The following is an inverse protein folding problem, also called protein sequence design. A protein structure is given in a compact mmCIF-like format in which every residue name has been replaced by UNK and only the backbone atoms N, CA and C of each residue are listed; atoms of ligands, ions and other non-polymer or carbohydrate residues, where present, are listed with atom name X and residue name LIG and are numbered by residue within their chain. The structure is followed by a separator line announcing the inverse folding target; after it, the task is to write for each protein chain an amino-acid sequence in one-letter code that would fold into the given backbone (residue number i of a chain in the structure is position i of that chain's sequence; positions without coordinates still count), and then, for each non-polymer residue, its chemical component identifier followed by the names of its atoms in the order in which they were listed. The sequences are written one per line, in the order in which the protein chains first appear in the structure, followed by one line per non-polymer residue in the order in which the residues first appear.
data_IF_634859481245
#
_entry.id   IF_634859481245
#
_cell.length_a   1.000
_cell.length_b   1.000
_cell.length_c   1.000
_cell.angle_alpha   90.00
_cell.angle_beta   90.00
_cell.angle_gamma   90.00
#
_symmetry.space_group_name_H-M   'P 1'
#
loop_
_entity.id
_entity.type
_entity.pdbx_description
1 polymer ?
#
# COMPACT_ATOMS: atom_id res chain seq x y z
N UNK A 1 61.83 -11.36 -10.09
CA UNK A 1 62.02 -10.67 -8.09
C UNK A 1 61.37 -9.21 -8.34
N UNK A 2 59.48 -9.37 -7.41
CA UNK A 2 59.31 -8.52 -6.90
C UNK A 2 58.30 -9.33 -5.52
N UNK A 3 58.22 -8.98 -4.46
CA UNK A 3 58.00 -9.93 -2.89
C UNK A 3 56.22 -9.65 -2.90
N UNK A 4 55.40 -10.83 -2.55
CA UNK A 4 54.53 -11.37 -1.78
C UNK A 4 53.74 -9.70 -0.96
N UNK A 5 52.66 -10.07 -0.78
CA UNK A 5 51.76 -9.96 0.64
C UNK A 5 50.71 -10.52 0.58
N UNK A 6 50.49 -11.50 0.69
CA UNK A 6 49.22 -12.44 1.16
C UNK A 6 48.77 -11.88 2.55
N UNK A 7 47.73 -11.74 3.00
CA UNK A 7 46.58 -11.30 3.78
C UNK A 7 45.88 -12.69 3.79
N UNK A 8 46.03 -13.46 5.05
CA UNK A 8 45.44 -14.56 4.90
C UNK A 8 44.41 -13.72 6.54
N UNK A 9 43.04 -14.17 6.36
CA UNK A 9 42.26 -13.92 7.52
C UNK A 9 41.93 -15.44 7.92
N UNK A 10 42.47 -16.23 8.94
CA UNK A 10 42.19 -17.33 9.75
C UNK A 10 40.99 -16.97 10.70
N UNK A 11 39.66 -17.26 10.85
CA UNK A 11 38.91 -17.09 11.74
C UNK A 11 38.30 -18.48 11.91
N UNK A 12 39.43 -18.47 13.52
CA UNK A 12 38.42 -19.82 14.11
C UNK A 12 38.24 -19.23 15.31
N UNK A 13 36.63 -19.70 15.36
CA UNK A 13 36.26 -19.67 17.44
C UNK A 13 35.31 -20.62 16.87
N UNK A 14 35.01 -21.42 17.80
CA UNK A 14 34.31 -22.85 18.20
C UNK A 14 33.44 -22.15 19.23
N UNK A 15 31.85 -22.18 19.64
CA UNK A 15 30.75 -23.10 20.19
C UNK A 15 30.19 -24.05 20.03
N UNK A 16 30.03 -24.97 20.86
CA UNK A 16 29.01 -26.02 20.48
C UNK A 16 28.21 -25.67 21.37
N UNK A 17 26.63 -25.95 21.32
CA UNK A 17 26.38 -27.36 21.83
C UNK A 17 24.90 -27.64 21.85
N UNK A 18 24.08 -28.67 21.74
CA UNK A 18 22.63 -29.35 21.74
C UNK A 18 21.95 -29.55 20.61
N UNK A 19 21.73 -30.30 20.47
CA UNK A 19 20.02 -31.43 19.88
C UNK A 19 19.38 -31.76 21.68
N UNK A 20 18.01 -31.63 21.59
CA UNK A 20 17.83 -33.27 21.85
C UNK A 20 17.31 -33.83 20.59
N UNK A 21 17.43 -34.36 20.28
CA UNK A 21 15.83 -35.46 19.48
C UNK A 21 15.56 -36.28 20.51
N UNK A 22 13.86 -36.42 20.46
CA UNK A 22 13.01 -36.96 20.85
C UNK A 22 11.58 -36.79 20.15
N UNK A 23 10.83 -37.53 19.78
CA UNK A 23 10.71 -39.06 19.52
C UNK A 23 8.59 -38.52 19.78
N UNK A 24 8.17 -39.49 19.05
CA UNK A 24 7.10 -40.13 19.14
C UNK A 24 5.73 -39.46 19.18
N UNK A 25 5.02 -39.88 17.70
CA UNK A 25 3.33 -40.86 18.32
C UNK A 25 2.76 -39.79 19.53
N UNK A 26 1.95 -39.44 18.94
CA UNK A 26 0.50 -39.88 19.83
C UNK A 26 -0.66 -38.85 18.73
N UNK A 27 -2.08 -39.53 18.32
CA UNK A 27 -3.20 -39.62 17.50
C UNK A 27 -3.79 -39.86 19.14
N UNK A 28 -4.75 -38.86 19.46
CA UNK A 28 -5.57 -39.04 20.35
C UNK A 28 -6.63 -37.73 19.90
N UNK A 29 -7.10 -37.94 19.22
CA UNK A 29 -8.46 -37.41 19.10
C UNK A 29 -9.42 -37.37 20.06
N UNK A 30 -9.94 -36.56 20.96
CA UNK A 30 -10.78 -36.72 21.86
C UNK A 30 -11.12 -34.92 22.03
N UNK A 31 -12.67 -34.56 22.03
CA UNK A 31 -13.36 -34.09 22.26
C UNK A 31 -13.06 -33.07 23.47
N UNK A 32 -13.40 -31.68 23.56
CA UNK A 32 -14.31 -30.80 24.35
C UNK A 32 -14.34 -29.43 23.85
N UNK A 33 -15.70 -29.21 23.56
CA UNK A 33 -16.67 -28.47 24.23
C UNK A 33 -16.56 -27.22 24.63
N UNK A 34 -17.38 -26.11 24.15
CA UNK A 34 -18.03 -25.24 24.15
C UNK A 34 -17.63 -24.44 25.62
N UNK A 35 -17.32 -23.44 25.03
CA UNK A 35 -17.04 -22.00 25.80
C UNK A 35 -17.55 -20.70 25.21
N UNK A 36 -18.58 -20.38 25.90
CA UNK A 36 -19.52 -19.13 25.15
C UNK A 36 -18.94 -18.09 26.08
N UNK A 37 -18.62 -16.70 25.42
CA UNK A 37 -18.28 -15.94 26.24
C UNK A 37 -19.58 -15.17 26.66
N UNK A 38 -19.64 -14.60 28.16
CA UNK A 38 -20.44 -13.61 28.81
C UNK A 38 -20.89 -12.56 27.82
N UNK A 39 -22.09 -12.78 27.38
CA UNK A 39 -22.47 -11.17 26.97
C UNK A 39 -22.37 -9.96 28.21
N UNK A 40 -21.73 -9.17 28.63
CA UNK A 40 -21.97 -8.17 29.46
C UNK A 40 -23.15 -7.05 29.04
N UNK A 41 -24.70 -7.38 29.68
CA UNK A 41 -25.36 -6.34 29.53
C UNK A 41 -24.77 -4.86 29.98
N UNK A 42 -24.87 -3.98 28.91
CA UNK A 42 -25.07 -2.49 29.01
C UNK A 42 -26.29 -2.34 29.55
N UNK A 43 -26.83 -2.33 31.09
CA UNK A 43 -27.85 -1.51 31.20
C UNK A 43 -27.62 0.14 31.73
N UNK A 44 -27.44 0.74 30.76
CA UNK A 44 -27.54 2.48 30.68
C UNK A 44 -29.33 2.85 31.03
N UNK A 45 -29.69 2.59 32.30
CA UNK A 45 -30.75 3.42 32.72
C UNK A 45 -30.90 5.07 32.58
N UNK A 46 -30.63 5.42 32.01
CA UNK A 46 -30.80 7.51 32.00
C UNK A 46 -32.16 7.77 32.91
N UNK A 47 -31.81 7.94 34.12
CA UNK A 47 -32.81 8.38 34.89
C UNK A 47 -31.99 10.36 35.45
N UNK A 48 -32.53 10.94 34.38
CA UNK A 48 -32.57 12.36 34.40
C UNK A 48 -33.77 13.06 35.19
N UNK A 49 -33.87 12.54 36.89
CA UNK A 49 -34.57 13.24 37.64
C UNK A 49 -34.99 14.10 37.40
N UNK A 50 -36.03 15.26 36.44
CA UNK A 50 -36.09 16.82 36.98
C UNK A 50 -36.67 16.88 38.49
N UNK A 51 -35.74 17.57 38.94
CA UNK A 51 -36.11 18.08 40.84
C UNK A 51 -36.60 19.54 40.29
N UNK A 52 -37.87 19.42 40.40
CA UNK A 52 -38.46 21.00 40.61
C UNK A 52 -38.94 21.09 42.03
N UNK A 53 -38.04 21.92 42.42
CA UNK A 53 -38.45 22.61 43.80
C UNK A 53 -39.36 23.16 44.24
N UNK A 54 -40.43 22.44 44.36
CA UNK A 54 -41.76 23.32 44.99
C UNK A 54 -41.31 23.68 46.26
N UNK A 55 -41.43 24.91 46.49
CA UNK A 55 -41.37 25.73 48.02
C UNK A 55 -42.67 25.87 48.38
N UNK A 56 -43.15 24.52 49.30
CA UNK A 56 -44.17 25.02 50.32
C UNK A 56 -44.06 26.24 51.00
N UNK A 57 -45.76 26.73 50.89
CA UNK A 57 -46.23 28.17 50.88
C UNK A 57 -45.72 28.84 52.48
N UNK A 58 -44.68 29.71 52.40
CA UNK A 58 -44.56 30.48 53.78
C UNK A 58 -45.79 31.49 53.44
N UNK A 59 -46.53 31.50 54.63
CA UNK A 59 -47.71 33.22 54.61
C UNK A 59 -46.80 34.61 54.60
N UNK A 60 -46.66 35.18 54.03
CA UNK A 60 -46.09 36.45 53.70
C UNK A 60 -46.04 37.39 54.91
N UNK A 61 -46.75 37.24 56.41
CA UNK A 61 -47.61 38.12 57.17
C UNK A 61 -46.99 37.76 58.04
N UNK A 62 -46.16 37.34 58.60
CA UNK A 62 -45.05 37.31 59.47
C UNK A 62 -43.71 37.18 59.61
N UNK A 63 -42.53 37.60 58.74
CA UNK A 63 -41.30 38.16 58.77
C UNK A 63 -40.99 39.17 59.65
N UNK A 64 -40.51 38.89 60.24
CA UNK A 64 -39.52 40.08 60.89
C UNK A 64 -38.32 39.96 60.30
N UNK A 65 -37.97 41.44 59.52
CA UNK A 65 -37.17 41.92 58.55
C UNK A 65 -35.68 41.51 59.43
N UNK A 66 -34.83 41.40 60.20
CA UNK A 66 -33.64 41.07 61.22
C UNK A 66 -33.78 39.55 61.37
N UNK A 67 -34.58 38.65 61.03
CA UNK A 67 -34.70 37.10 60.77
C UNK A 67 -34.26 36.65 59.28
N UNK A 68 -34.46 37.56 58.14
CA UNK A 68 -34.13 37.27 57.03
C UNK A 68 -32.91 36.98 56.80
N UNK A 69 -32.11 38.27 57.29
CA UNK A 69 -30.83 39.03 56.87
C UNK A 69 -30.11 37.70 57.62
N UNK A 70 -30.23 37.33 58.92
CA UNK A 70 -29.47 36.26 59.81
C UNK A 70 -29.76 35.00 59.16
N UNK A 71 -30.88 34.59 58.32
CA UNK A 71 -30.54 33.30 57.58
C UNK A 71 -30.26 33.68 56.43
N UNK A 72 -30.03 34.34 55.50
CA UNK A 72 -29.49 34.32 54.46
C UNK A 72 -27.63 34.44 54.60
N UNK A 73 -27.03 35.16 55.90
CA UNK A 73 -25.43 34.73 56.42
C UNK A 73 -25.19 33.44 56.71
N UNK A 74 -26.59 32.84 57.35
CA UNK A 74 -26.33 31.75 58.05
C UNK A 74 -26.28 30.48 56.62
N UNK A 75 -27.16 30.76 55.79
CA UNK A 75 -27.34 30.14 54.71
C UNK A 75 -25.81 30.04 52.98
N UNK A 76 -25.63 31.19 53.11
CA UNK A 76 -24.39 31.54 52.74
C UNK A 76 -23.35 31.28 53.32
N UNK A 77 -22.44 30.60 54.91
CA UNK A 77 -22.21 30.07 55.73
C UNK A 77 -22.25 28.70 55.72
N UNK A 78 -23.02 27.54 55.64
CA UNK A 78 -23.36 26.23 55.42
C UNK A 78 -22.76 25.94 53.81
N UNK A 79 -23.52 26.87 52.90
CA UNK A 79 -23.12 26.44 51.82
C UNK A 79 -21.83 26.91 51.09
N UNK A 80 -20.97 27.26 51.95
CA UNK A 80 -19.53 27.65 51.12
C UNK A 80 -18.15 26.31 51.93
N UNK A 81 -19.19 25.42 52.00
CA UNK A 81 -18.43 23.94 52.30
C UNK A 81 -18.86 22.96 52.37
N UNK A 82 -19.48 22.88 50.72
CA UNK A 82 -19.91 21.40 49.66
C UNK A 82 -18.82 20.54 49.47
N UNK A 83 -17.88 19.82 50.61
CA UNK A 83 -16.92 19.20 49.72
C UNK A 83 -17.29 18.04 48.44
N UNK A 84 -18.47 18.13 47.78
CA UNK A 84 -18.97 17.59 46.71
C UNK A 84 -17.94 17.88 45.33
N UNK A 85 -18.15 19.45 45.05
CA UNK A 85 -17.67 19.86 43.82
C UNK A 85 -16.13 19.35 43.98
N UNK A 86 -15.29 19.54 44.52
CA UNK A 86 -13.90 18.67 44.52
C UNK A 86 -13.61 17.26 43.84
N UNK A 87 -14.15 16.02 44.50
CA UNK A 87 -14.27 15.61 43.70
C UNK A 87 -14.76 15.05 42.63
N UNK A 88 -15.68 15.52 42.00
CA UNK A 88 -16.20 15.83 40.92
C UNK A 88 -14.90 16.56 40.13
N UNK A 89 -14.35 17.63 40.39
CA UNK A 89 -13.36 18.23 39.61
C UNK A 89 -11.90 17.17 39.59
N UNK A 90 -11.84 16.47 40.58
CA UNK A 90 -11.12 15.39 40.58
C UNK A 90 -10.88 14.21 39.74
N UNK A 91 -12.51 13.18 39.82
CA UNK A 91 -12.85 12.56 38.49
C UNK A 91 -12.12 12.58 37.27
N UNK A 92 -13.25 14.33 37.24
CA UNK A 92 -13.18 15.10 35.52
C UNK A 92 -11.77 14.92 35.02
N UNK A 93 -10.86 15.29 35.81
CA UNK A 93 -9.11 15.60 35.75
C UNK A 93 -8.84 13.88 35.55
N UNK A 94 -9.26 12.99 36.27
CA UNK A 94 -8.44 11.66 35.88
C UNK A 94 -9.04 11.28 34.26
N UNK A 95 -10.31 11.55 34.09
CA UNK A 95 -10.67 11.05 33.22
C UNK A 95 -10.30 11.59 31.77
N UNK A 96 -10.14 12.74 31.84
CA UNK A 96 -9.27 13.72 30.60
C UNK A 96 -7.37 13.04 30.59
N UNK A 97 -7.35 12.97 31.43
CA UNK A 97 -5.85 12.19 31.68
C UNK A 97 -5.70 10.73 31.34
N UNK A 98 -6.94 9.78 31.76
CA UNK A 98 -6.43 8.86 30.95
C UNK A 98 -6.77 9.24 29.44
N UNK A 99 -7.99 9.74 28.99
CA UNK A 99 -7.98 10.17 27.37
C UNK A 99 -6.92 10.76 26.92
N UNK A 100 -6.03 11.53 27.52
CA UNK A 100 -4.81 12.10 26.94
C UNK A 100 -3.74 10.94 26.70
N UNK A 101 -3.80 9.81 27.47
CA UNK A 101 -2.47 8.76 27.80
C UNK A 101 -3.15 7.60 26.87
N UNK A 102 -4.52 7.41 26.49
CA UNK A 102 -5.10 6.77 25.14
C UNK A 102 -4.88 7.25 23.94
N UNK A 103 -4.73 8.70 23.59
CA UNK A 103 -4.59 9.15 22.39
C UNK A 103 -2.59 8.58 22.22
N UNK A 104 -1.92 9.26 23.36
CA UNK A 104 -0.39 9.22 23.03
C UNK A 104 -0.33 7.64 22.67
N UNK A 105 -1.02 6.63 23.38
CA UNK A 105 -1.02 5.26 22.78
C UNK A 105 -0.73 4.96 21.52
N UNK A 106 -2.04 5.54 20.99
CA UNK A 106 -2.78 5.29 19.82
C UNK A 106 -1.71 5.89 18.79
N UNK A 107 -1.18 6.95 19.19
CA UNK A 107 -0.16 7.59 18.51
C UNK A 107 1.14 6.68 18.09
N UNK A 108 1.39 6.50 19.45
CA UNK A 108 2.87 5.78 19.43
C UNK A 108 2.60 4.32 18.47
N UNK A 109 1.20 3.71 18.88
CA UNK A 109 0.93 2.47 17.82
C UNK A 109 0.92 3.02 16.35
N UNK A 110 0.25 3.97 16.03
CA UNK A 110 0.43 4.54 14.24
C UNK A 110 1.63 5.01 13.77
N UNK A 111 2.66 5.54 14.91
CA UNK A 111 4.13 5.50 14.26
C UNK A 111 4.76 4.43 13.91
N UNK A 112 4.56 3.17 15.10
CA UNK A 112 5.55 2.36 14.77
C UNK A 112 4.70 1.17 13.87
N UNK A 113 3.74 1.27 13.14
CA UNK A 113 2.66 0.42 12.36
C UNK A 113 3.90 1.09 11.28
N UNK A 114 3.46 2.58 10.88
CA UNK A 114 3.67 3.78 10.22
C UNK A 114 5.36 3.20 9.71
N UNK A 115 6.38 3.23 10.79
CA UNK A 115 7.87 2.72 10.58
C UNK A 115 7.77 1.37 10.29
N UNK A 116 7.02 0.39 10.48
CA UNK A 116 7.70 -0.81 10.30
C UNK A 116 6.61 -1.39 8.77
N UNK A 117 5.82 -0.06 8.47
CA UNK A 117 5.34 -0.14 7.09
C UNK A 117 6.38 0.47 6.32
N UNK A 118 7.15 1.53 6.44
CA UNK A 118 7.86 2.03 5.80
C UNK A 118 9.21 0.99 5.53
N UNK A 119 9.83 0.51 6.82
CA UNK A 119 10.19 -0.73 6.57
C UNK A 119 10.02 -1.90 5.47
N UNK A 120 8.85 -2.15 5.25
CA UNK A 120 8.35 -3.19 4.61
C UNK A 120 8.13 -2.65 2.95
N UNK A 121 8.09 -1.14 3.15
CA UNK A 121 8.08 -0.58 2.06
C UNK A 121 9.95 0.09 1.36
N UNK A 122 10.33 0.04 2.24
CA UNK A 122 11.79 -0.03 2.01
C UNK A 122 12.27 -1.46 1.42
N UNK A 123 11.76 -2.65 2.27
CA UNK A 123 12.00 -3.79 0.97
C UNK A 123 11.34 -3.70 -0.67
N UNK A 124 10.12 -2.55 -0.68
CA UNK A 124 10.12 -2.28 -1.73
C UNK A 124 11.14 -1.50 -2.42
N UNK A 125 12.10 -2.33 -3.19
CA UNK A 125 13.06 -2.00 -3.26
C UNK A 125 13.49 -0.89 -4.36
N UNK A 126 14.36 0.30 -3.87
CA UNK A 126 14.10 1.27 -4.90
C UNK A 126 14.26 1.38 -6.32
N UNK A 127 14.12 2.01 -7.03
CA UNK A 127 14.16 1.44 -8.39
C UNK A 127 15.38 1.44 -8.88
N UNK A 128 16.43 0.11 -9.48
CA UNK A 128 17.34 0.32 -9.87
C UNK A 128 17.53 0.73 -11.31
N UNK A 129 18.02 2.05 -11.22
CA UNK A 129 17.59 2.74 -12.49
C UNK A 129 18.88 2.20 -13.25
N UNK A 130 18.41 1.80 -14.48
CA UNK A 130 19.55 0.80 -15.51
C UNK A 130 19.82 -0.09 -14.75
N UNK A 131 19.50 -1.11 -14.35
CA UNK A 131 19.77 -2.38 -13.75
C UNK A 131 19.51 -3.13 -15.25
N UNK A 132 20.58 -4.66 -15.32
CA UNK A 132 20.35 -5.46 -16.54
C UNK A 132 19.97 -6.58 -15.82
N UNK A 133 18.96 -7.62 -16.35
CA UNK A 133 18.20 -8.70 -15.67
C UNK A 133 19.26 -9.48 -16.42
N UNK A 134 20.03 -10.63 -15.85
CA UNK A 134 20.29 -11.41 -16.37
C UNK A 134 20.24 -13.16 -15.87
N UNK A 135 19.67 -13.84 -16.38
CA UNK A 135 19.46 -15.44 -16.46
C UNK A 135 20.54 -16.29 -16.11
N UNK A 136 21.04 -16.70 -15.04
CA UNK A 136 22.21 -17.59 -14.63
C UNK A 136 21.37 -19.44 -14.62
N UNK A 137 21.72 -19.96 -15.33
CA UNK A 137 21.00 -21.43 -15.18
C UNK A 137 22.38 -21.94 -14.73
N UNK A 138 22.02 -22.61 -13.44
CA UNK A 138 22.88 -23.51 -12.40
C UNK A 138 22.76 -24.60 -12.90
N UNK A 139 24.01 -25.48 -12.71
CA UNK A 139 24.11 -27.00 -12.95
C UNK A 139 24.14 -27.89 -11.60
N UNK A 140 25.01 -27.30 -11.01
CA UNK A 140 25.72 -27.50 -9.46
C UNK A 140 25.23 -27.13 -8.45
N UNK A 141 25.01 -26.14 -7.93
CA UNK A 141 24.78 -24.86 -6.69
C UNK A 141 22.98 -24.75 -6.89
N UNK A 142 22.63 -24.92 -5.74
CA UNK A 142 20.72 -24.86 -5.66
C UNK A 142 20.73 -23.41 -5.63
N UNK A 143 19.86 -22.46 -6.62
CA UNK A 143 19.63 -21.34 -6.60
C UNK A 143 19.18 -20.05 -5.25
N UNK A 144 18.43 -20.82 -4.60
CA UNK A 144 18.27 -20.24 -3.17
C UNK A 144 19.43 -20.50 -2.27
N UNK A 145 20.12 -21.29 -1.90
CA UNK A 145 21.73 -20.98 -1.74
C UNK A 145 22.29 -19.83 -2.07
N UNK A 146 22.74 -20.04 -3.91
CA UNK A 146 23.55 -19.05 -4.06
C UNK A 146 22.87 -17.41 -4.18
N UNK A 147 21.21 -17.57 -4.29
CA UNK A 147 20.88 -16.55 -3.76
C UNK A 147 21.16 -15.45 -2.45
N UNK A 148 20.97 -16.77 -1.32
CA UNK A 148 21.76 -16.03 -0.23
C UNK A 148 23.31 -15.61 0.11
N UNK A 149 23.57 -16.42 -0.48
CA UNK A 149 25.56 -15.98 -0.43
C UNK A 149 25.55 -14.47 -1.46
N UNK A 150 24.99 -14.42 -2.47
CA UNK A 150 25.14 -13.35 -3.30
C UNK A 150 24.77 -12.19 -2.58
N UNK A 151 23.40 -12.06 -1.68
CA UNK A 151 23.06 -11.03 -0.73
C UNK A 151 23.91 -10.42 -0.02
N UNK A 152 23.94 -11.97 0.73
CA UNK A 152 25.68 -11.51 1.98
C UNK A 152 26.78 -10.81 1.47
N UNK A 153 27.49 -11.28 0.66
CA UNK A 153 28.30 -10.68 -0.77
C UNK A 153 28.37 -9.28 -0.83
N UNK A 154 27.32 -8.98 -1.75
CA UNK A 154 26.97 -7.33 -2.33
C UNK A 154 25.56 -6.95 -1.81
N UNK A 155 24.98 -7.51 -0.90
CA UNK A 155 24.32 -5.96 0.06
C UNK A 155 22.80 -6.34 -0.58
N UNK A 156 22.10 -6.24 -0.23
CA UNK A 156 20.76 -6.00 -0.71
C UNK A 156 20.33 -4.52 -1.24
N UNK A 157 20.93 -3.80 -1.30
CA UNK A 157 20.88 -2.52 -1.97
C UNK A 157 21.05 -2.25 -3.27
N UNK A 158 22.14 -3.09 -3.81
CA UNK A 158 23.07 -2.96 -5.45
C UNK A 158 21.81 -4.27 -6.10
N UNK A 159 21.48 -5.20 -5.77
CA UNK A 159 20.98 -6.15 -6.54
C UNK A 159 19.53 -6.82 -5.87
N UNK A 160 18.65 -7.37 -7.34
CA UNK A 160 17.83 -8.38 -6.77
C UNK A 160 18.20 -9.95 -7.41
N UNK A 161 17.48 -11.14 -6.35
CA UNK A 161 17.92 -12.20 -6.66
C UNK A 161 16.59 -12.93 -6.59
N UNK A 162 16.12 -13.71 -7.97
CA UNK A 162 14.74 -14.23 -7.61
C UNK A 162 15.43 -15.49 -8.36
N UNK A 163 15.68 -16.56 -7.38
CA UNK A 163 15.56 -18.10 -7.42
C UNK A 163 14.39 -18.85 -7.74
N UNK A 164 14.66 -19.36 -9.39
CA UNK A 164 14.08 -20.01 -9.63
C UNK A 164 14.56 -22.00 -9.59
N UNK A 165 14.06 -22.73 -7.96
CA UNK A 165 14.29 -23.63 -7.84
C UNK A 165 13.94 -25.10 -8.53
N UNK A 166 13.02 -24.54 -9.11
CA UNK A 166 12.27 -25.86 -10.27
C UNK A 166 12.78 -25.69 -11.63
N UNK A 167 13.14 -24.93 -12.02
CA UNK A 167 14.23 -24.61 -12.91
C UNK A 167 15.68 -24.67 -12.74
N UNK A 168 16.33 -24.68 -11.61
CA UNK A 168 17.89 -24.24 -11.35
C UNK A 168 17.93 -23.02 -12.37
N UNK A 169 17.34 -22.03 -12.47
CA UNK A 169 17.88 -20.37 -12.53
C UNK A 169 17.77 -19.80 -11.32
N UNK A 170 19.05 -19.03 -11.45
CA UNK A 170 19.14 -18.08 -10.95
C UNK A 170 18.83 -16.60 -11.74
N UNK A 171 17.74 -15.49 -11.07
CA UNK A 171 17.34 -14.21 -11.83
C UNK A 171 18.14 -12.95 -11.24
N UNK A 172 19.22 -12.75 -11.60
CA UNK A 172 19.69 -11.31 -11.29
C UNK A 172 19.12 -9.82 -11.86
N UNK A 173 18.54 -8.92 -10.93
CA UNK A 173 18.77 -7.38 -11.28
C UNK A 173 19.26 -6.88 -10.88
N UNK A 174 20.13 -5.97 -11.40
CA UNK A 174 21.98 -5.18 -11.22
C UNK A 174 21.58 -4.18 -11.93
N UNK A 175 23.11 -3.32 -11.53
CA UNK A 175 23.18 -2.62 -12.62
C UNK A 175 24.33 -3.15 -13.08
N UNK A 176 24.75 -2.22 -14.71
CA UNK A 176 26.22 -3.32 -15.20
C UNK A 176 27.49 -3.72 -14.53
N UNK A 177 27.69 -2.91 -13.59
CA UNK A 177 29.19 -2.99 -13.02
C UNK A 177 29.03 -4.07 -12.12
N UNK A 178 28.18 -4.35 -10.65
CA UNK A 178 27.42 -5.15 -10.20
C UNK A 178 27.10 -6.33 -11.17
N UNK A 179 26.68 -6.35 -12.35
CA UNK A 179 26.20 -7.51 -12.90
C UNK A 179 27.41 -8.18 -13.20
N UNK A 180 28.45 -7.86 -13.92
CA UNK A 180 29.93 -8.45 -14.06
C UNK A 180 30.07 -8.94 -12.99
N UNK A 181 30.20 -8.60 -11.71
CA UNK A 181 30.75 -9.44 -10.90
C UNK A 181 30.09 -10.67 -10.52
N UNK A 182 28.53 -10.48 -10.72
CA UNK A 182 27.63 -11.59 -10.82
C UNK A 182 28.36 -12.33 -11.21
N UNK A 183 27.92 -12.49 -12.38
CA UNK A 183 28.63 -12.99 -13.22
C UNK A 183 29.91 -14.69 -13.25
N UNK A 184 30.66 -13.67 -12.52
CA UNK A 184 32.01 -13.90 -12.65
C UNK A 184 32.23 -14.66 -11.34
N UNK A 185 31.30 -14.85 -10.29
CA UNK A 185 31.01 -15.40 -9.28
C UNK A 185 30.33 -16.60 -9.07
N UNK A 186 29.08 -16.33 -9.83
CA UNK A 186 27.76 -17.10 -10.15
C UNK A 186 28.78 -18.34 -11.02
N UNK A 187 29.73 -17.87 -12.06
CA UNK A 187 30.48 -19.08 -12.46
C UNK A 187 32.02 -19.90 -11.84
N UNK A 188 32.21 -19.27 -11.08
CA UNK A 188 33.24 -20.29 -9.95
C UNK A 188 32.31 -20.97 -8.87
N UNK A 189 31.71 -19.94 -8.25
CA UNK A 189 30.41 -21.11 -7.26
C UNK A 189 30.05 -21.84 -7.43
N UNK A 190 29.35 -22.20 -8.79
CA UNK A 190 28.75 -23.15 -9.53
C UNK A 190 30.21 -24.26 -9.96
N UNK A 191 31.15 -23.68 -10.89
CA UNK A 191 31.45 -24.93 -10.86
C UNK A 191 32.08 -25.98 -9.58
N UNK A 192 32.77 -24.88 -8.37
CA UNK A 192 33.22 -25.05 -7.48
C UNK A 192 32.01 -26.52 -6.74
N UNK A 193 30.97 -26.34 -6.69
CA UNK A 193 29.95 -27.63 -6.40
C UNK A 193 30.06 -28.28 -7.44
N UNK A 194 30.40 -28.79 -8.63
CA UNK A 194 30.51 -29.96 -9.21
C UNK A 194 30.87 -31.31 -8.62
N UNK A 195 30.47 -32.49 -8.15
CA UNK A 195 30.97 -33.33 -7.86
C UNK A 195 31.33 -34.36 -8.78
N UNK A 196 31.40 -34.47 -10.01
CA UNK A 196 31.39 -35.25 -10.66
C UNK A 196 31.88 -34.78 -12.44
N UNK A 197 32.51 -33.80 -12.38
CA UNK A 197 32.86 -32.67 -13.89
C UNK A 197 33.03 -33.78 -15.15
N UNK A 198 31.76 -34.08 -15.52
CA UNK A 198 31.51 -34.83 -16.85
C UNK A 198 30.11 -34.21 -17.19
N UNK A 199 30.60 -33.02 -18.48
CA UNK A 199 29.53 -33.17 -19.00
C UNK A 199 28.29 -33.78 -19.92
N UNK A 200 27.39 -33.74 -19.20
CA UNK A 200 26.11 -34.56 -19.71
C UNK A 200 25.25 -33.20 -20.56
N UNK A 201 25.46 -32.94 -22.00
CA UNK A 201 24.74 -31.91 -22.65
C UNK A 201 23.27 -32.59 -22.79
N UNK A 202 22.39 -32.81 -21.87
CA UNK A 202 21.11 -32.70 -21.82
C UNK A 202 20.63 -31.59 -22.82
N UNK A 203 20.00 -31.40 -23.66
CA UNK A 203 19.42 -30.59 -24.71
C UNK A 203 18.30 -30.47 -23.51
N UNK A 204 18.38 -29.59 -22.41
CA UNK A 204 16.65 -28.81 -22.13
C UNK A 204 16.13 -27.91 -22.84
N UNK A 205 15.13 -28.24 -23.64
CA UNK A 205 14.37 -26.74 -23.82
C UNK A 205 14.27 -25.35 -23.34
N UNK A 206 15.26 -24.57 -24.07
CA UNK A 206 15.17 -23.22 -23.73
C UNK A 206 14.41 -22.63 -22.90
N UNK A 207 14.17 -22.55 -21.59
CA UNK A 207 13.16 -21.42 -20.41
C UNK A 207 13.81 -20.42 -20.71
N UNK A 208 12.67 -18.84 -21.15
CA UNK A 208 12.72 -18.17 -21.14
C UNK A 208 12.88 -17.21 -20.05
N UNK A 209 13.64 -16.67 -19.72
CA UNK A 209 13.61 -15.60 -18.25
C UNK A 209 12.74 -14.32 -18.35
N UNK A 210 11.76 -14.03 -17.80
CA UNK A 210 10.63 -12.59 -17.55
C UNK A 210 10.71 -11.98 -16.33
N UNK A 211 10.86 -10.91 -16.62
CA UNK A 211 10.74 -10.12 -14.97
C UNK A 211 9.18 -9.25 -15.87
N UNK A 212 8.34 -9.26 -14.56
CA UNK A 212 7.01 -8.63 -14.61
C UNK A 212 7.28 -7.56 -13.00
N UNK A 213 7.36 -5.87 -14.03
CA UNK A 213 6.98 -5.27 -13.12
C UNK A 213 5.75 -4.55 -12.76
N UNK A 214 5.12 -4.43 -11.51
CA UNK A 214 4.26 -3.78 -11.56
C UNK A 214 3.78 -2.40 -10.65
N UNK A 215 3.59 -1.30 -11.09
CA UNK A 215 3.64 -0.16 -11.06
C UNK A 215 2.09 0.12 -10.64
N UNK A 216 1.64 0.99 -9.01
CA UNK A 216 0.36 1.31 -9.06
C UNK A 216 1.00 2.92 -8.22
N UNK A 217 0.03 3.42 -9.28
CA UNK A 217 0.24 5.04 -9.65
C UNK A 217 -1.01 5.50 -8.61
N UNK A 218 -0.93 6.91 -8.28
CA UNK A 218 -2.36 7.70 -7.94
C UNK A 218 -1.43 9.33 -8.40
N UNK A 219 -2.79 10.09 -8.58
CA UNK A 219 -2.55 11.32 -8.97
C UNK A 219 -2.70 12.23 -7.73
N UNK A 220 -1.68 12.82 -7.26
CA UNK A 220 -1.07 14.24 -6.69
C UNK A 220 -1.06 13.50 -5.25
N UNK A 221 -0.11 12.03 -4.88
CA UNK A 221 0.37 11.94 -3.57
C UNK A 221 1.66 11.57 -3.89
N UNK A 222 2.69 12.06 -3.36
CA UNK A 222 4.04 12.12 -3.41
C UNK A 222 5.02 12.49 -3.51
N UNK A 223 6.69 12.25 -3.50
CA UNK A 223 7.30 13.40 -3.82
C UNK A 223 8.37 12.94 -4.48
N UNK A 224 7.79 11.80 -5.45
CA UNK A 224 9.26 11.01 -6.59
C UNK A 224 8.77 11.93 -7.73
N UNK A 225 9.57 12.64 -8.39
CA UNK A 225 9.37 12.48 -9.87
C UNK A 225 8.84 11.65 -10.97
N UNK A 226 7.73 11.31 -11.67
CA UNK A 226 7.21 9.78 -12.21
C UNK A 226 8.18 9.71 -13.63
N UNK A 227 9.49 10.74 -13.80
CA UNK A 227 10.35 10.47 -14.87
C UNK A 227 11.59 9.90 -14.37
N UNK A 228 11.67 9.46 -12.65
CA UNK A 228 12.72 8.39 -12.37
C UNK A 228 12.51 7.55 -12.63
N UNK A 229 11.18 6.77 -12.70
CA UNK A 229 10.88 5.40 -12.81
C UNK A 229 10.12 4.80 -14.26
N UNK A 230 9.53 5.63 -14.63
CA UNK A 230 8.32 5.61 -15.95
C UNK A 230 9.31 6.73 -17.36
N UNK A 231 9.08 6.05 -18.37
CA UNK A 231 9.37 6.36 -19.56
C UNK A 231 8.49 7.58 -19.88
N UNK A 232 9.03 8.62 -20.29
CA UNK A 232 8.11 10.17 -20.77
C UNK A 232 6.63 9.45 -21.76
N UNK A 233 6.77 8.38 -22.49
CA UNK A 233 5.49 7.65 -22.99
C UNK A 233 4.42 7.63 -22.10
N UNK A 234 4.84 6.52 -21.40
CA UNK A 234 4.22 6.05 -20.14
C UNK A 234 3.03 7.28 -19.40
N UNK A 235 4.21 8.32 -19.00
CA UNK A 235 3.39 9.31 -18.29
C UNK A 235 2.73 10.03 -19.09
N UNK A 236 2.88 10.32 -20.20
CA UNK A 236 1.73 10.96 -21.46
C UNK A 236 0.93 9.93 -21.43
N UNK A 237 0.59 8.50 -21.65
CA UNK A 237 -0.79 7.57 -21.61
C UNK A 237 -1.06 8.13 -20.20
N UNK A 238 -0.97 7.73 -19.62
CA UNK A 238 -1.59 7.74 -17.70
C UNK A 238 -1.89 9.41 -17.70
N UNK A 239 -1.61 10.15 -18.48
CA UNK A 239 -2.20 11.55 -18.47
C UNK A 239 -3.00 11.38 -19.06
N UNK A 240 -3.21 11.16 -20.32
CA UNK A 240 -4.13 10.88 -21.07
C UNK A 240 -5.49 10.35 -20.53
N UNK A 241 -4.77 8.70 -19.40
CA UNK A 241 -6.12 8.30 -18.78
C UNK A 241 -6.10 9.21 -17.46
N UNK A 242 -6.17 10.70 -17.17
CA UNK A 242 -6.84 11.82 -16.57
C UNK A 242 -5.82 11.49 -14.81
N UNK A 243 -4.98 10.69 -15.21
CA UNK A 243 -4.19 11.15 -14.00
C UNK A 243 -2.95 12.41 -14.53
N UNK A 244 -3.19 13.51 -13.14
CA UNK A 244 -2.48 14.74 -14.05
C UNK A 244 -0.99 14.85 -13.20
N UNK A 245 -0.46 14.30 -12.68
CA UNK A 245 0.74 14.45 -11.45
C UNK A 245 0.39 12.70 -10.96
N UNK A 246 0.61 12.15 -12.18
CA UNK A 246 1.03 10.70 -11.13
C UNK A 246 2.48 10.10 -10.67
N UNK A 247 1.81 9.45 -9.24
CA UNK A 247 2.95 9.58 -8.36
C UNK A 247 2.57 8.26 -7.90
N UNK A 248 4.23 7.34 -7.70
CA UNK A 248 4.19 6.00 -7.38
C UNK A 248 3.37 5.61 -5.82
N UNK A 249 2.65 5.25 -5.77
CA UNK A 249 2.03 4.61 -4.82
C UNK A 249 3.29 3.45 -3.58
N UNK A 250 3.65 2.14 -4.83
CA UNK A 250 3.83 1.37 -4.94
C UNK A 250 4.59 0.76 -5.91
N UNK A 251 5.84 -0.24 -5.96
CA UNK A 251 6.06 -1.03 -6.90
C UNK A 251 6.34 -2.87 -6.57
N UNK A 252 6.17 -3.30 -7.29
CA UNK A 252 7.07 -4.69 -6.90
C UNK A 252 7.22 -5.56 -8.20
N UNK A 253 7.79 -6.53 -8.32
CA UNK A 253 8.47 -7.16 -9.53
C UNK A 253 8.26 -8.61 -9.26
N UNK A 254 8.05 -9.57 -10.17
CA UNK A 254 8.44 -11.15 -9.83
C UNK A 254 9.25 -11.45 -11.35
N UNK A 255 9.83 -12.24 -11.13
CA UNK A 255 10.73 -12.61 -12.20
C UNK A 255 10.75 -14.41 -11.91
N UNK A 256 10.34 -14.87 -13.20
CA UNK A 256 9.39 -16.05 -13.81
C UNK A 256 10.35 -16.64 -14.80
N UNK A 257 11.23 -18.14 -14.97
CA UNK A 257 11.29 -18.69 -15.91
C UNK A 257 10.07 -19.45 -16.83
N UNK A 258 9.59 -19.08 -18.01
CA UNK A 258 8.40 -19.40 -18.59
C UNK A 258 9.32 -20.79 -20.26
N UNK A 259 8.57 -21.92 -19.64
CA UNK A 259 8.83 -22.55 -21.00
C UNK A 259 7.71 -22.25 -22.38
N UNK A 260 8.17 -22.27 -23.47
CA UNK A 260 7.10 -22.10 -24.57
C UNK A 260 5.36 -23.10 -24.40
N UNK A 261 4.40 -22.34 -24.25
CA UNK A 261 3.35 -23.29 -24.02
C UNK A 261 2.77 -23.41 -22.89
N UNK A 262 4.27 -23.23 -21.57
CA UNK A 262 3.90 -23.36 -20.25
C UNK A 262 3.05 -22.41 -19.73
N UNK A 263 1.96 -22.22 -18.90
CA UNK A 263 1.35 -21.08 -18.00
C UNK A 263 2.00 -21.16 -16.67
N UNK A 264 2.77 -19.72 -16.02
CA UNK A 264 3.38 -19.54 -14.88
C UNK A 264 2.32 -18.77 -14.07
N UNK A 265 1.84 -18.98 -12.81
CA UNK A 265 1.06 -18.56 -11.88
C UNK A 265 2.27 -17.20 -11.35
N UNK A 266 1.56 -16.01 -10.95
CA UNK A 266 2.54 -15.30 -9.98
C UNK A 266 1.35 -14.48 -9.28
N UNK A 267 1.86 -14.42 -8.06
CA UNK A 267 0.88 -13.37 -7.16
C UNK A 267 2.16 -12.53 -6.54
N UNK A 268 1.35 -11.14 -5.87
CA UNK A 268 2.32 -9.84 -5.45
C UNK A 268 0.84 -9.79 -3.83
N UNK A 269 1.31 -9.53 -2.86
CA UNK A 269 0.92 -9.17 -2.02
C UNK A 269 1.97 -8.05 -1.33
N UNK A 270 1.46 -7.23 -1.27
CA UNK A 270 2.08 -5.69 -0.23
C UNK A 270 1.15 -4.41 -0.16
N UNK A 271 1.52 -4.26 1.41
CA UNK A 271 0.94 -3.14 1.84
C UNK A 271 1.58 -1.98 1.17
N UNK A 272 0.16 -0.67 1.57
CA UNK A 272 0.95 0.47 0.87
C UNK A 272 -0.08 1.56 1.46
N UNK A 273 0.77 2.57 1.83
CA UNK A 273 0.70 3.84 2.83
C UNK A 273 -0.47 4.84 1.37
N UNK A 274 -0.99 4.86 1.72
CA UNK A 274 -2.12 5.90 0.64
C UNK A 274 -3.13 7.11 1.68
N UNK A 275 -2.73 8.55 1.60
CA UNK A 275 -3.89 9.42 2.24
C UNK A 275 -3.91 8.99 3.70
N UNK A 276 -2.45 8.85 3.84
CA UNK A 276 -2.57 7.97 5.42
C UNK A 276 -3.55 6.63 6.37
N UNK A 277 -3.96 6.00 4.85
CA UNK A 277 -4.62 4.89 5.48
C UNK A 277 -4.11 3.67 5.13
N UNK A 278 -3.41 2.46 5.25
CA UNK A 278 -3.16 1.26 4.69
C UNK A 278 -4.12 0.43 3.88
N UNK A 279 -3.59 1.08 2.78
CA UNK A 279 -4.48 0.00 2.07
C UNK A 279 -3.49 -1.51 1.31
N UNK A 280 -4.31 -2.49 1.34
CA UNK A 280 -3.13 -4.08 0.84
C UNK A 280 -3.68 -4.30 -0.50
N UNK A 281 -2.50 -4.10 -1.55
CA UNK A 281 -2.86 -4.37 -2.92
C UNK A 281 -2.23 -5.62 -2.60
N UNK A 282 -3.23 -6.92 -4.04
CA UNK A 282 -3.23 -7.88 -3.81
C UNK A 282 -3.76 -8.23 -5.54
N UNK A 283 -2.66 -8.98 -6.31
CA UNK A 283 -2.53 -9.20 -7.61
C UNK A 283 -2.22 -10.26 -7.66
N UNK A 284 -2.95 -11.67 -8.76
CA UNK A 284 -3.14 -12.84 -9.34
C UNK A 284 -2.67 -12.66 -10.33
N UNK A 285 -1.69 -13.50 -11.22
CA UNK A 285 -2.20 -13.37 -12.33
C UNK A 285 -1.34 -15.01 -12.81
N UNK A 286 -1.36 -14.82 -14.30
CA UNK A 286 -0.80 -16.04 -14.88
C UNK A 286 -0.31 -15.36 -16.22
N UNK A 287 1.10 -16.01 -16.85
CA UNK A 287 1.56 -15.91 -17.81
C UNK A 287 2.12 -17.00 -18.63
N UNK A 288 1.95 -17.02 -20.17
CA UNK A 288 1.77 -18.14 -21.41
C UNK A 288 2.85 -17.27 -21.78
N UNK A 289 3.88 -18.78 -22.80
CA UNK A 289 4.57 -17.95 -24.16
C UNK A 289 3.65 -19.02 -25.36
N UNK A 290 3.05 -18.06 -25.62
CA UNK A 290 2.39 -18.34 -27.54
C UNK A 290 2.64 -17.71 -28.59
N UNK A 291 3.89 -17.61 -28.89
CA UNK A 291 4.28 -16.43 -29.86
C UNK A 291 4.58 -15.39 -29.05
N UNK A 292 3.53 -14.53 -28.71
CA UNK A 292 3.48 -13.18 -28.02
C UNK A 292 3.38 -13.78 -26.49
N UNK A 293 4.11 -13.11 -25.62
CA UNK A 293 3.87 -12.75 -24.14
C UNK A 293 1.88 -12.66 -23.81
N UNK A 294 1.69 -13.65 -23.46
CA UNK A 294 0.19 -13.74 -22.77
C UNK A 294 0.13 -13.40 -21.23
N UNK A 295 -0.79 -12.64 -20.58
CA UNK A 295 -0.29 -11.80 -19.03
C UNK A 295 -1.72 -11.73 -18.69
N UNK A 296 -2.13 -12.42 -17.91
CA UNK A 296 -3.90 -12.70 -17.20
C UNK A 296 -3.29 -12.04 -16.20
N UNK A 297 -4.05 -10.94 -15.71
CA UNK A 297 -3.73 -10.00 -14.20
C UNK A 297 -5.15 -9.44 -13.50
N UNK A 298 -5.06 -9.95 -12.36
CA UNK A 298 -6.06 -9.75 -11.36
C UNK A 298 -5.46 -8.69 -10.29
N UNK A 299 -5.68 -7.80 -10.45
CA UNK A 299 -5.79 -6.54 -9.03
C UNK A 299 -6.97 -6.67 -8.17
N UNK A 300 -6.57 -6.65 -7.17
CA UNK A 300 -7.09 -6.32 -5.93
C UNK A 300 -6.77 -5.10 -4.50
N UNK A 301 -7.17 -4.09 -4.89
CA UNK A 301 -7.01 -3.44 -3.60
C UNK A 301 -7.92 -3.44 -2.04
N UNK A 302 -7.70 -3.93 -1.28
CA UNK A 302 -8.45 -3.77 -0.02
C UNK A 302 -8.31 -2.39 0.47
N UNK A 303 -9.36 -1.81 0.50
CA UNK A 303 -9.79 -0.89 1.27
C UNK A 303 -11.67 -0.67 1.83
N UNK A 304 -10.44 -0.49 3.75
CA UNK A 304 -12.15 0.08 4.70
C UNK A 304 -13.04 1.53 4.12
N UNK A 305 -13.83 0.91 3.39
CA UNK A 305 -15.42 -0.12 3.63
C UNK A 305 -15.24 -0.74 1.79
N UNK A 306 -14.80 0.02 0.99
CA UNK A 306 -14.97 -0.93 -0.52
C UNK A 306 -14.03 -1.40 -1.13
N UNK A 307 -13.89 -2.73 -1.23
CA UNK A 307 -12.37 -3.43 -2.25
C UNK A 307 -12.75 -2.50 -3.55
N UNK A 308 -11.59 -2.57 -3.87
CA UNK A 308 -11.51 -2.05 -5.51
C UNK A 308 -10.85 -3.44 -6.50
N UNK A 309 -11.84 -3.91 -7.09
CA UNK A 309 -11.39 -4.37 -8.24
C UNK A 309 -10.75 -4.54 -9.75
N UNK A 310 -10.47 -4.79 -10.27
CA UNK A 310 -9.71 -4.89 -11.46
C UNK A 310 -8.83 -5.75 -12.25
N UNK A 311 -9.81 -6.43 -13.30
CA UNK A 311 -9.25 -7.58 -13.55
C UNK A 311 -8.94 -7.24 -15.31
N UNK A 312 -8.41 -8.02 -15.75
CA UNK A 312 -7.83 -7.71 -17.28
C UNK A 312 -6.86 -9.26 -18.07
N UNK A 313 -7.22 -9.67 -19.23
CA UNK A 313 -6.29 -10.02 -19.80
C UNK A 313 -5.49 -9.23 -20.71
N UNK A 314 -4.57 -8.92 -20.75
CA UNK A 314 -3.20 -8.43 -21.39
C UNK A 314 -2.48 -9.05 -22.31
N UNK A 315 -1.85 -8.59 -23.72
CA UNK A 315 -1.21 -8.94 -24.65
C UNK A 315 -0.28 -8.00 -25.12
N UNK A 316 0.72 -8.21 -24.94
CA UNK A 316 1.98 -6.83 -25.12
C UNK A 316 3.33 -8.02 -25.61
N UNK A 317 3.78 -7.51 -26.60
CA UNK A 317 5.19 -7.34 -27.06
C UNK A 317 6.21 -7.01 -25.75
N UNK A 318 6.92 -8.06 -25.56
CA UNK A 318 8.65 -7.76 -24.73
C UNK A 318 8.70 -6.43 -24.71
N UNK A 319 9.48 -5.86 -23.22
CA UNK A 319 10.05 -4.57 -23.25
C UNK A 319 8.76 -3.38 -23.27
N UNK A 320 7.34 -3.98 -23.43
CA UNK A 320 6.40 -2.73 -23.75
C UNK A 320 5.68 -2.69 -22.51
N UNK A 321 5.14 -0.84 -22.18
CA UNK A 321 4.53 -0.79 -20.60
C UNK A 321 2.67 -1.02 -21.26
N UNK A 322 2.05 -1.42 -20.40
CA UNK A 322 1.04 -1.73 -20.20
C UNK A 322 0.19 -1.05 -19.25
N UNK A 323 -1.69 -0.20 -19.07
CA UNK A 323 -1.94 0.18 -18.52
C UNK A 323 -3.64 -0.25 -18.28
N UNK A 324 -3.23 -1.38 -16.89
CA UNK A 324 -4.40 -2.60 -16.54
C UNK A 324 -5.99 -1.55 -16.89
N UNK A 325 -5.95 -0.33 -16.47
CA UNK A 325 -6.48 0.34 -16.43
C UNK A 325 -6.87 1.33 -15.33
N UNK A 326 -7.67 2.64 -14.61
CA UNK A 326 -7.69 3.51 -13.65
C UNK A 326 -9.19 3.41 -12.77
N UNK A 327 -9.01 3.25 -11.71
CA UNK A 327 -9.79 3.45 -10.55
C UNK A 327 -10.40 4.87 -10.16
N UNK A 328 -11.19 5.50 -9.39
CA UNK A 328 -11.49 6.41 -8.79
C UNK A 328 -11.77 5.71 -6.64
N UNK A 329 -10.79 6.62 -5.96
CA UNK A 329 -11.14 5.91 -4.66
C UNK A 329 -11.51 7.23 -3.74
N UNK A 330 -12.14 7.28 -3.07
CA UNK A 330 -13.13 8.11 -2.29
C UNK A 330 -12.66 7.43 -0.74
N UNK A 331 -11.96 8.13 0.04
CA UNK A 331 -11.33 7.66 1.66
C UNK A 331 -12.78 7.60 2.48
N UNK A 332 -12.97 6.97 3.47
CA UNK A 332 -14.17 7.27 4.38
C UNK A 332 -14.05 8.41 4.97
N UNK A 333 -13.38 8.90 5.40
CA UNK A 333 -13.00 10.63 5.56
C UNK A 333 -13.60 11.60 4.72
N UNK A 334 -13.31 11.14 3.54
CA UNK A 334 -13.89 12.29 2.59
C UNK A 334 -15.01 12.10 2.64
N UNK A 335 -15.81 10.85 2.61
CA UNK A 335 -16.91 10.26 2.42
C UNK A 335 -18.24 11.02 3.36
N UNK A 336 -17.79 10.65 4.86
CA UNK A 336 -18.00 11.32 5.77
C UNK A 336 -18.49 12.54 5.63
N UNK A 337 -16.92 13.78 5.84
CA UNK A 337 -17.47 14.98 5.16
C UNK A 337 -18.13 15.41 4.53
N UNK A 338 -18.30 14.88 3.35
CA UNK A 338 -19.10 14.98 2.04
C UNK A 338 -20.98 14.95 2.21
N UNK A 339 -21.08 13.96 3.17
CA UNK A 339 -22.65 13.64 4.01
C UNK A 339 -22.74 14.52 4.88
N UNK A 340 -22.19 14.82 5.32
CA UNK A 340 -22.35 16.19 6.99
C UNK A 340 -22.50 17.12 6.29
N UNK A 341 -22.28 17.94 5.46
CA UNK A 341 -22.48 19.59 5.11
C UNK A 341 -23.52 19.48 4.25
N UNK A 342 -24.69 18.51 3.82
CA UNK A 342 -25.99 18.96 3.24
C UNK A 342 -27.20 18.93 4.26
N UNK A 343 -26.75 18.90 5.69
CA UNK A 343 -27.83 19.06 6.63
C UNK A 343 -28.41 20.09 6.80
N UNK A 344 -27.74 21.49 5.75
CA UNK A 344 -28.77 22.58 6.58
C UNK A 344 -30.10 22.60 6.44
N UNK A 345 -30.34 22.67 7.58
CA UNK A 345 -32.14 22.77 8.06
C UNK A 345 -32.20 24.25 7.16
N UNK A 346 -32.74 23.99 6.21
CA UNK A 346 -33.42 24.83 5.17
C UNK A 346 -34.90 24.47 5.61
N UNK A 347 -35.82 24.89 5.55
CA UNK A 347 -37.15 24.45 6.06
C UNK A 347 -37.52 25.43 4.72
N UNK A 348 -38.26 24.45 3.95
CA UNK A 348 -39.49 24.92 2.74
C UNK A 348 -40.40 23.88 2.44
N UNK A 349 -41.24 24.13 2.72
CA UNK A 349 -42.06 22.90 1.98
C UNK A 349 -42.65 23.50 0.33
N UNK A 350 -42.02 22.36 -0.09
CA UNK A 350 -42.51 22.53 -1.56
C UNK A 350 -43.20 21.24 -2.25
N UNK A 351 -44.13 21.03 -2.50
CA UNK A 351 -44.74 20.47 -3.62
C UNK A 351 -44.70 20.73 -5.00
N UNK A 352 -43.71 20.08 -5.28
CA UNK A 352 -43.72 20.13 -7.13
C UNK A 352 -42.54 19.74 -7.72
N UNK A 353 -42.15 18.91 -8.65
CA UNK A 353 -43.16 17.77 -9.26
C UNK A 353 -42.39 17.25 -10.78
N UNK A 354 -42.82 16.29 -11.03
CA UNK A 354 -41.79 15.67 -12.32
C UNK A 354 -40.60 15.73 -12.57
N UNK A 355 -40.64 14.75 -13.81
CA UNK A 355 -39.15 14.56 -14.63
C UNK A 355 -38.14 13.49 -13.84
N UNK A 356 -37.49 12.65 -14.37
CA UNK A 356 -37.19 11.82 -15.32
C UNK A 356 -36.11 11.71 -16.05
N UNK A 357 -35.28 10.72 -15.98
CA UNK A 357 -33.98 10.58 -16.16
C UNK A 357 -34.32 9.91 -17.57
N UNK A 358 -34.04 10.58 -18.63
CA UNK A 358 -34.49 10.03 -19.78
C UNK A 358 -32.52 9.90 -20.31
N UNK A 359 -31.72 8.87 -20.61
CA UNK A 359 -30.91 8.58 -21.12
C UNK A 359 -31.09 8.86 -22.58
N UNK A 360 -30.06 9.28 -22.99
CA UNK A 360 -30.04 10.03 -25.20
C UNK A 360 -28.70 10.97 -25.22
N UNK A 361 -27.74 10.33 -25.80
CA UNK A 361 -27.44 9.47 -26.96
C UNK A 361 -27.64 10.28 -28.56
N UNK A 362 -26.82 10.58 -29.09
CA UNK A 362 -26.84 11.01 -30.12
C UNK A 362 -26.17 12.20 -30.93
N UNK A 363 -25.35 12.26 -31.48
CA UNK A 363 -24.95 13.36 -32.07
C UNK A 363 -25.98 14.12 -32.65
N UNK A 364 -25.07 15.97 -33.55
CA UNK A 364 -25.37 16.52 -34.75
C UNK A 364 -24.59 17.32 -35.27
N UNK A 365 -24.29 17.38 -36.42
CA UNK A 365 -23.63 18.24 -36.99
C UNK A 365 -24.41 19.33 -37.56
N UNK A 366 -23.52 20.22 -37.53
CA UNK A 366 -23.83 21.92 -38.89
C UNK A 366 -24.73 22.92 -38.11
N UNK A 367 -24.83 24.19 -38.69
CA UNK A 367 -25.26 25.39 -38.38
C UNK A 367 -24.56 26.37 -38.28
N UNK A 368 -23.96 26.89 -38.77
CA UNK A 368 -23.46 28.54 -39.42
C UNK A 368 -24.85 28.76 -39.90
N UNK A 369 -24.87 30.10 -39.23
CA UNK A 369 -25.88 31.63 -39.36
C UNK A 369 -26.33 32.51 -38.29
N UNK A 370 -25.72 33.54 -38.61
CA UNK A 370 -26.14 34.91 -38.03
C UNK A 370 -26.91 34.67 -36.55
N UNK A 371 -26.78 35.64 -35.56
CA UNK A 371 -27.10 37.21 -36.18
C UNK A 371 -26.66 37.96 -34.73
N UNK A 372 -26.45 39.59 -35.34
CA UNK A 372 -26.18 40.50 -34.50
C UNK A 372 -27.30 41.08 -33.66
N UNK A 373 -26.28 40.96 -32.12
CA UNK A 373 -27.39 41.52 -31.35
C UNK A 373 -26.41 42.16 -29.98
N UNK A 374 -26.37 43.61 -30.36
CA UNK A 374 -25.81 44.77 -29.47
C UNK A 374 -26.76 44.48 -28.37
N UNK A 375 -26.07 44.04 -27.22
CA UNK A 375 -26.60 44.46 -25.67
C UNK A 375 -25.51 45.21 -24.70
N UNK A 376 -25.91 47.05 -24.99
CA UNK A 376 -25.45 47.55 -24.06
C UNK A 376 -25.96 48.01 -22.81
N UNK A 377 -24.59 48.19 -22.13
CA UNK A 377 -24.72 48.60 -20.70
C UNK A 377 -25.58 47.47 -19.50
N UNK A 378 -24.80 47.23 -18.81
CA UNK A 378 -24.92 46.88 -17.39
C UNK A 378 -23.51 46.47 -16.76
N UNK A 379 -23.13 47.38 -16.07
CA UNK A 379 -21.63 47.91 -15.47
C UNK A 379 -22.28 47.28 -13.77
N UNK A 380 -22.55 46.51 -13.14
CA UNK A 380 -22.22 46.51 -11.86
C UNK A 380 -20.97 45.59 -11.73
N UNK A 381 -20.39 46.93 -10.95
CA UNK A 381 -19.38 46.40 -10.23
C UNK A 381 -19.64 46.29 -8.85
N UNK A 382 -19.82 44.75 -8.70
CA UNK A 382 -19.70 44.13 -7.28
C UNK A 382 -20.03 42.55 -7.49
N UNK A 383 -18.76 42.18 -6.87
CA UNK A 383 -18.60 40.61 -6.43
C UNK A 383 -17.70 39.87 -7.34
N UNK A 384 -16.42 40.44 -7.19
CA UNK A 384 -15.30 39.92 -7.59
C UNK A 384 -14.54 38.63 -6.16
N UNK A 385 -15.01 38.96 -4.89
CA UNK A 385 -14.42 38.22 -3.76
C UNK A 385 -15.28 36.56 -3.41
N UNK A 386 -15.79 35.97 -4.71
CA UNK A 386 -17.12 34.79 -4.45
C UNK A 386 -16.49 33.87 -5.34
N UNK A 387 -15.52 33.99 -6.38
CA UNK A 387 -14.98 33.20 -7.23
C UNK A 387 -13.86 31.63 -6.62
N UNK A 388 -13.15 32.05 -5.29
CA UNK A 388 -12.02 31.22 -5.09
C UNK A 388 -12.69 30.67 -3.75
N UNK A 389 -13.81 29.63 -3.78
CA UNK A 389 -14.78 28.50 -2.56
C UNK A 389 -15.01 27.59 -3.63
N UNK A 390 -14.59 27.56 -4.87
CA UNK A 390 -15.23 26.55 -5.43
C UNK A 390 -14.31 25.19 -6.11
N UNK A 391 -12.86 25.82 -5.54
CA UNK A 391 -11.56 24.70 -6.59
C UNK A 391 -11.36 23.73 -4.91
N UNK A 392 -11.90 24.02 -3.96
CA UNK A 392 -12.00 23.19 -2.94
C UNK A 392 -12.00 21.64 -2.67
N UNK A 393 -13.45 21.69 -3.64
CA UNK A 393 -14.49 20.69 -3.51
C UNK A 393 -13.94 19.22 -4.83
N UNK A 394 -13.09 19.48 -6.06
CA UNK A 394 -12.44 18.48 -6.42
C UNK A 394 -11.75 17.63 -5.98
N UNK A 395 -10.67 18.11 -4.95
CA UNK A 395 -9.95 16.97 -4.19
C UNK A 395 -10.57 15.73 -3.93
N UNK A 396 -11.93 15.65 -3.94
CA UNK A 396 -12.28 14.32 -2.62
C UNK A 396 -12.42 12.88 -3.65
N UNK A 397 -11.87 12.54 -4.92
CA UNK A 397 -11.76 11.16 -4.96
C UNK A 397 -9.95 11.22 -5.71
N UNK A 398 -9.06 10.16 -5.45
CA UNK A 398 -7.82 9.96 -5.43
C UNK A 398 -8.22 9.07 -7.23
N UNK A 399 -7.03 9.15 -8.34
CA UNK A 399 -7.35 8.42 -9.33
C UNK A 399 -6.35 7.67 -9.13
N UNK A 400 -6.23 6.30 -9.48
CA UNK A 400 -5.04 5.23 -9.27
C UNK A 400 -5.27 4.86 -11.21
N UNK A 401 -4.18 4.16 -11.21
CA UNK A 401 -3.81 3.60 -12.33
C UNK A 401 -2.81 2.51 -12.48
N UNK A 402 -2.85 1.18 -12.97
CA UNK A 402 -1.91 0.12 -12.56
C UNK A 402 -1.21 -0.32 -13.77
N UNK A 403 0.32 0.18 -13.95
CA UNK A 403 1.10 0.03 -14.83
C UNK A 403 2.07 -1.38 -15.07
N UNK A 404 1.94 -2.05 -15.88
CA UNK A 404 2.86 -3.02 -16.06
C UNK A 404 3.89 -2.86 -16.80
N UNK A 405 5.16 -3.53 -16.86
CA UNK A 405 5.80 -3.85 -17.77
C UNK A 405 6.64 -5.12 -17.23
N UNK A 406 6.62 -6.00 -19.14
CA UNK A 406 7.24 -6.58 -19.07
C UNK A 406 8.64 -7.10 -19.62
N UNK A 407 9.79 -7.52 -19.01
CA UNK A 407 11.17 -7.12 -19.64
C UNK A 407 11.58 -8.97 -19.73
N UNK A 408 12.31 -9.26 -20.83
CA UNK A 408 12.96 -10.01 -21.24
C UNK A 408 14.53 -10.16 -20.33
N UNK A 409 14.99 -11.29 -19.79
CA UNK A 409 16.28 -11.64 -19.18
C UNK A 409 16.92 -11.59 -20.45
N UNK A 410 18.05 -11.16 -20.05
CA UNK A 410 19.38 -11.77 -21.23
C UNK A 410 19.92 -13.06 -20.69
N UNK A 411 19.87 -14.09 -21.45
CA UNK A 411 20.18 -15.25 -20.95
C UNK A 411 21.63 -15.41 -21.16
N UNK A 412 22.23 -15.49 -19.78
CA UNK A 412 23.84 -15.87 -20.01
C UNK A 412 24.06 -17.51 -19.84
N UNK A 413 23.72 -17.89 -21.21
CA UNK A 413 24.84 -19.39 -21.70
C UNK A 413 26.39 -18.91 -20.97
N UNK A 414 26.92 -19.56 -20.02
CA UNK A 414 28.61 -19.60 -19.98
C UNK A 414 28.98 -19.99 -21.50
N UNK A 415 29.93 -19.19 -22.09
CA UNK A 415 30.15 -19.36 -23.39
C UNK A 415 31.14 -20.87 -23.43
N UNK A 416 30.92 -21.94 -23.62
CA UNK A 416 31.97 -23.08 -23.56
C UNK A 416 33.13 -22.34 -24.33
N UNK A 417 33.78 -22.18 -23.50
CA UNK A 417 35.47 -22.04 -23.94
C UNK A 417 35.89 -23.22 -24.97
N UNK A 418 34.96 -23.33 -26.22
CA UNK A 418 35.69 -23.66 -27.22
C UNK A 418 36.64 -23.52 -27.97
N UNK A 419 37.75 -24.11 -26.61
CA UNK A 419 39.82 -24.80 -27.66
C UNK A 419 39.18 -25.84 -28.68
N UNK A 420 38.65 -25.06 -29.43
CA UNK A 420 39.28 -25.91 -30.68
C UNK A 420 40.44 -25.81 -30.58
N UNK A 421 41.36 -26.65 -30.14
CA UNK A 421 42.22 -27.04 -30.50
C UNK A 421 42.93 -27.78 -31.42
N UNK A 422 42.23 -26.80 -32.58
CA UNK A 422 43.31 -27.79 -34.47
C UNK A 422 44.38 -28.31 -33.85
N UNK A 423 44.71 -29.33 -33.53
CA UNK A 423 45.65 -29.65 -33.46
C UNK A 423 46.13 -30.33 -35.07
N UNK A 424 46.96 -30.22 -35.98
CA UNK A 424 47.38 -30.60 -37.10
C UNK A 424 48.61 -31.05 -36.98
#
# INVERSE_FOLDING_TARGET
MKAVLFHSLTIAALVCLAQPALGQDDKTSEANDSAVPPQILRDSHAEQQNRTTTFPGVNPSELDPHSFERRILETDRENAFQPRDRTYSLQQHAALQEMHAREQQMRAQFLAVQEELARQQARNLPPLENGKLHAYRLQHIDPALLAETLESFLGTSQLRLVPDVDNNILLTYASEQVSEQISNLVKVLDAENDPNASPSMAESEKAQSLLIRLFWLADGFGTDEPRDYLPLAVIQAVNQLGLREPQLVSQSAAALACKQGEEREFEFRFPALFGGQTLQFESQGSLMLSGQPQLNLHVRVHSDPVPIELAGTLSAPLGHYMVLGTANYASAAQMANASGRSGGFGGGGGFGGGGGFGFGGGGGYGGEYAEQGRGEYGSSEQDEDAAEVTSASSKLTSRFAFVVQLIEAESFEPEESGESTSRR
#
